data_IF_740161125284
#
_entry.id   IF_740161125284
#
_cell.length_a   1.000
_cell.length_b   1.000
_cell.length_c   1.000
_cell.angle_alpha   90.00
_cell.angle_beta   90.00
_cell.angle_gamma   90.00
#
_symmetry.space_group_name_H-M   'P 1'
#
loop_
_entity.id
_entity.type
_entity.pdbx_description
1 polymer ?
#
# COMPACT_ATOMS: atom_id res chain seq x y z
N UNK A 1 -8.83 -26.50 -22.59
CA UNK A 1 -9.04 -25.26 -21.72
C UNK A 1 -10.17 -25.48 -21.16
N UNK A 2 -9.07 -25.69 -19.42
CA UNK A 2 -10.01 -25.97 -17.94
C UNK A 2 -10.48 -24.26 -17.76
N UNK A 3 -11.66 -24.30 -17.63
CA UNK A 3 -12.44 -23.09 -17.41
C UNK A 3 -12.42 -23.21 -15.84
N UNK A 4 -11.77 -22.85 -15.41
CA UNK A 4 -12.11 -22.85 -13.47
C UNK A 4 -13.26 -21.98 -13.23
N UNK A 5 -13.74 -22.67 -12.29
CA UNK A 5 -14.97 -22.10 -11.81
C UNK A 5 -14.69 -19.99 -11.45
N UNK A 6 -15.75 -19.30 -11.71
CA UNK A 6 -15.25 -17.67 -11.09
C UNK A 6 -15.08 -17.52 -10.24
N UNK A 7 -13.53 -17.63 -10.05
CA UNK A 7 -12.87 -17.51 -8.38
C UNK A 7 -13.30 -15.86 -8.11
N UNK A 8 -13.82 -15.50 -7.15
CA UNK A 8 -14.18 -14.11 -6.73
C UNK A 8 -13.55 -13.22 -6.37
N UNK A 9 -12.15 -13.21 -6.85
CA UNK A 9 -11.04 -12.55 -6.65
C UNK A 9 -10.54 -12.35 -8.02
N UNK A 10 -10.55 -13.20 -8.84
CA UNK A 10 -9.59 -12.70 -10.48
C UNK A 10 -10.46 -12.76 -11.39
N UNK A 11 -10.13 -12.67 -12.60
CA UNK A 11 -10.99 -12.10 -13.56
C UNK A 11 -10.63 -13.18 -15.06
N UNK A 12 -11.68 -13.05 -15.66
CA UNK A 12 -11.49 -14.30 -16.93
C UNK A 12 -10.01 -13.53 -17.92
N UNK A 13 -9.83 -15.14 -18.05
CA UNK A 13 -8.49 -14.87 -19.03
C UNK A 13 -8.83 -13.81 -20.49
N UNK A 14 -8.25 -12.82 -20.83
CA UNK A 14 -8.52 -12.21 -21.78
C UNK A 14 -9.77 -11.16 -22.17
N UNK A 15 -10.12 -11.25 -20.86
CA UNK A 15 -11.01 -10.07 -21.13
C UNK A 15 -10.94 -8.45 -20.54
N UNK A 16 -11.24 -7.79 -20.56
CA UNK A 16 -10.66 -5.88 -20.33
C UNK A 16 -10.45 -5.90 -19.08
N UNK A 17 -10.81 -6.76 -18.17
CA UNK A 17 -11.11 -6.17 -16.53
C UNK A 17 -8.96 -7.11 -16.24
N UNK A 18 -9.39 -8.27 -16.92
CA UNK A 18 -7.80 -8.72 -17.01
C UNK A 18 -6.73 -8.55 -17.49
N UNK A 19 -6.33 -7.32 -18.08
CA UNK A 19 -5.70 -6.66 -18.62
C UNK A 19 -6.01 -5.13 -18.01
N UNK A 20 -6.51 -4.96 -17.52
CA UNK A 20 -6.81 -3.20 -16.66
C UNK A 20 -6.14 -4.02 -14.92
N UNK A 21 -6.07 -5.13 -14.62
CA UNK A 21 -5.59 -5.74 -13.72
C UNK A 21 -4.24 -6.18 -13.99
N UNK A 22 -4.11 -6.51 -14.78
CA UNK A 22 -2.81 -6.40 -15.04
C UNK A 22 -1.62 -4.88 -15.10
N UNK A 23 -2.25 -3.96 -16.34
CA UNK A 23 -1.62 -2.70 -16.17
C UNK A 23 -1.65 -2.38 -14.25
N UNK A 24 -2.51 -2.33 -13.78
CA UNK A 24 -2.51 -2.15 -12.24
C UNK A 24 -1.48 -2.91 -11.14
N UNK A 25 -0.97 -4.19 -11.54
CA UNK A 25 -0.38 -4.44 -11.20
C UNK A 25 1.24 -4.13 -11.19
N UNK A 26 1.23 -3.80 -13.07
CA UNK A 26 2.58 -3.55 -12.99
C UNK A 26 2.51 -1.89 -12.65
N UNK A 27 1.47 -1.20 -12.31
CA UNK A 27 1.88 0.20 -11.54
C UNK A 27 2.20 -0.47 -9.86
N UNK A 28 1.46 -1.27 -9.37
CA UNK A 28 2.42 -1.61 -8.04
C UNK A 28 3.58 -1.94 -8.15
N UNK A 29 4.39 -2.99 -8.91
CA UNK A 29 5.64 -3.41 -9.02
C UNK A 29 6.88 -2.46 -9.67
N UNK A 30 6.33 -1.23 -10.50
CA UNK A 30 7.06 -0.62 -11.05
C UNK A 30 7.08 1.22 -10.06
N UNK A 31 6.04 1.51 -9.35
CA UNK A 31 5.45 2.72 -9.01
C UNK A 31 5.71 2.20 -7.07
N UNK A 32 4.74 1.76 -6.40
CA UNK A 32 4.98 1.81 -5.00
C UNK A 32 6.04 1.12 -4.70
N UNK A 33 6.17 -0.40 -4.75
CA UNK A 33 6.98 -1.56 -4.69
C UNK A 33 8.34 -0.96 -4.37
N UNK A 34 9.43 -0.36 -5.80
CA UNK A 34 10.47 -0.07 -5.36
C UNK A 34 10.72 1.33 -5.10
N UNK A 35 9.89 2.42 -5.37
CA UNK A 35 10.16 3.71 -4.86
C UNK A 35 10.01 3.73 -3.39
N UNK A 36 9.00 3.04 -2.71
CA UNK A 36 8.25 3.01 -1.72
C UNK A 36 9.64 2.21 -0.58
N UNK A 37 10.09 1.57 -1.19
CA UNK A 37 11.07 0.46 -0.87
C UNK A 37 12.36 1.28 -0.37
N UNK A 38 12.85 1.96 -1.57
CA UNK A 38 13.80 2.95 -1.55
C UNK A 38 14.26 4.21 -0.64
N UNK A 39 12.94 4.76 -0.36
CA UNK A 39 12.65 5.47 0.75
C UNK A 39 12.72 5.58 2.02
N UNK A 40 11.90 4.11 2.39
CA UNK A 40 12.42 3.66 3.59
C UNK A 40 13.57 2.92 4.02
N UNK A 41 14.26 3.16 2.97
CA UNK A 41 16.56 2.58 3.23
C UNK A 41 16.71 3.78 3.26
N UNK A 42 16.52 4.79 2.44
CA UNK A 42 17.08 6.22 2.35
C UNK A 42 16.76 6.84 4.30
N UNK A 43 15.94 6.41 4.32
CA UNK A 43 14.87 6.74 5.58
C UNK A 43 15.82 6.38 6.86
N UNK A 44 15.75 4.90 7.24
CA UNK A 44 15.64 3.81 8.15
C UNK A 44 17.70 4.01 8.12
N UNK A 45 18.34 3.09 7.30
CA UNK A 45 19.16 2.34 7.10
C UNK A 45 20.17 3.43 6.49
N UNK A 46 19.89 4.17 6.16
CA UNK A 46 20.74 4.75 4.98
C UNK A 46 21.63 6.22 6.00
N UNK A 47 23.30 6.76 6.36
CA UNK A 47 23.91 6.89 7.40
C UNK A 47 23.43 8.25 7.31
N UNK A 48 24.04 8.92 5.79
CA UNK A 48 23.68 10.34 5.84
C UNK A 48 22.65 10.58 5.06
N UNK A 49 22.15 11.34 6.26
CA UNK A 49 21.07 12.17 5.94
C UNK A 49 20.97 13.56 5.29
N UNK A 50 20.46 12.89 4.19
CA UNK A 50 20.61 14.15 2.93
C UNK A 50 19.25 14.77 2.78
N UNK A 51 18.89 16.22 2.60
CA UNK A 51 17.28 16.85 2.24
C UNK A 51 17.08 16.32 1.04
N UNK A 52 17.99 16.45 -0.17
CA UNK A 52 17.28 16.27 -1.46
C UNK A 52 16.66 14.60 -1.70
N UNK A 53 17.42 13.72 -1.04
CA UNK A 53 17.02 12.27 -0.97
C UNK A 53 15.85 11.88 -0.54
N UNK A 54 15.59 12.76 1.02
CA UNK A 54 13.91 12.05 1.41
C UNK A 54 12.54 12.76 1.01
N UNK A 55 13.19 14.50 0.49
CA UNK A 55 11.77 15.21 -0.16
C UNK A 55 11.98 14.41 -1.69
N UNK A 56 12.35 14.12 -2.33
CA UNK A 56 12.37 13.32 -3.46
C UNK A 56 11.36 12.06 -3.42
N UNK A 57 11.98 11.17 -2.84
CA UNK A 57 11.04 10.09 -2.55
C UNK A 57 9.77 10.44 -2.01
N UNK A 58 9.26 10.96 -1.32
CA UNK A 58 8.02 11.78 -0.70
C UNK A 58 7.39 12.22 -1.18
N UNK A 59 8.17 12.87 -2.83
CA UNK A 59 7.02 13.69 -3.22
C UNK A 59 6.45 12.73 -4.38
N UNK A 60 7.50 11.76 -4.43
CA UNK A 60 7.07 10.45 -5.31
C UNK A 60 6.18 9.59 -4.56
N UNK A 61 6.37 9.39 -3.59
CA UNK A 61 4.76 8.91 -2.29
C UNK A 61 3.30 9.20 -2.83
N UNK A 62 3.33 10.58 -2.98
CA UNK A 62 2.48 11.68 -2.95
C UNK A 62 2.30 11.58 -4.45
N UNK A 63 2.92 11.71 -5.33
CA UNK A 63 2.36 11.76 -6.70
C UNK A 63 1.85 10.21 -7.31
N UNK A 64 2.29 8.88 -6.97
CA UNK A 64 1.75 8.01 -6.76
C UNK A 64 0.37 7.72 -6.23
N UNK A 65 0.34 8.00 -4.59
CA UNK A 65 -0.93 8.53 -4.05
C UNK A 65 -2.04 8.71 -4.73
N UNK A 66 -1.98 9.87 -5.01
CA UNK A 66 -2.50 10.78 -6.04
C UNK A 66 -3.40 10.47 -7.22
N UNK A 67 -2.58 9.80 -7.64
CA UNK A 67 -2.55 9.02 -9.16
C UNK A 67 -4.06 7.88 -8.37
N UNK A 68 -3.51 7.64 -7.54
CA UNK A 68 -4.21 5.79 -7.36
C UNK A 68 -5.95 6.91 -7.07
N UNK A 69 -6.05 7.36 -6.17
CA UNK A 69 -6.61 8.26 -5.81
C UNK A 69 -7.66 9.13 -6.72
N UNK A 70 -7.21 9.64 -7.70
CA UNK A 70 -7.89 9.99 -8.65
C UNK A 70 -8.57 8.41 -9.62
N UNK A 71 -7.76 7.72 -9.51
CA UNK A 71 -8.18 6.57 -10.36
C UNK A 71 -9.19 6.15 -9.36
N UNK A 72 -9.56 5.95 -8.41
CA UNK A 72 -10.47 5.52 -7.50
C UNK A 72 -12.15 6.45 -7.47
N UNK A 73 -11.99 7.58 -7.95
CA UNK A 73 -13.02 8.50 -8.00
C UNK A 73 -14.06 7.63 -8.64
N UNK A 74 -15.66 7.95 -7.79
CA UNK A 74 -16.55 7.00 -8.15
C UNK A 74 -16.51 5.41 -8.33
N UNK A 75 -15.75 5.10 -7.90
CA UNK A 75 -15.37 3.39 -7.85
C UNK A 75 -15.10 2.78 -6.34
N UNK A 76 -15.67 1.67 -5.86
CA UNK A 76 -15.17 1.08 -4.64
C UNK A 76 -14.08 0.13 -5.00
N UNK A 77 -13.85 -0.02 -5.98
CA UNK A 77 -12.57 -1.08 -5.99
C UNK A 77 -11.84 -1.14 -7.49
N UNK A 78 -10.78 -1.10 -7.49
CA UNK A 78 -10.07 -0.85 -8.60
C UNK A 78 -10.26 -1.28 -10.12
N UNK A 79 -10.55 -2.54 -10.09
CA UNK A 79 -11.45 -2.96 -11.06
C UNK A 79 -12.45 -4.02 -11.34
N UNK A 80 -13.30 -4.17 -12.16
CA UNK A 80 -14.52 -4.69 -12.27
C UNK A 80 -15.79 -4.35 -11.04
N UNK A 81 -15.21 -3.19 -10.27
CA UNK A 81 -16.56 -3.23 -9.44
C UNK A 81 -16.37 -3.91 -8.06
N UNK A 82 -14.98 -4.85 -7.88
CA UNK A 82 -15.12 -6.18 -6.95
C UNK A 82 -13.98 -6.06 -6.58
N UNK A 83 -13.93 -6.20 -5.06
CA UNK A 83 -12.03 -6.73 -4.75
C UNK A 83 -11.88 -7.96 -5.02
N UNK A 84 -10.47 -7.62 -5.83
CA UNK A 84 -9.70 -8.36 -6.42
C UNK A 84 -8.25 -8.56 -5.79
N UNK A 85 -7.16 -9.30 -6.45
CA UNK A 85 -6.03 -9.52 -5.99
C UNK A 85 -5.23 -8.14 -6.44
N UNK A 86 -5.55 -7.47 -6.78
CA UNK A 86 -5.18 -6.08 -7.52
C UNK A 86 -5.03 -5.59 -6.29
N UNK A 87 -6.46 -5.39 -5.59
CA UNK A 87 -6.45 -4.50 -4.57
C UNK A 87 -5.48 -4.76 -3.28
N UNK A 88 -5.75 -5.90 -2.77
CA UNK A 88 -4.32 -6.86 -2.19
C UNK A 88 -3.30 -6.78 -2.49
N UNK A 89 -2.79 -6.14 -3.83
CA UNK A 89 -0.94 -6.14 -4.02
C UNK A 89 -1.11 -4.97 -3.41
N UNK A 90 -1.73 -4.00 -3.78
CA UNK A 90 -1.21 -2.25 -3.27
C UNK A 90 -1.58 -2.40 -1.60
N UNK A 91 -2.41 -2.61 -1.06
CA UNK A 91 -2.76 -2.17 -0.02
C UNK A 91 -1.41 -2.39 1.11
N UNK A 92 -0.58 -3.49 1.20
CA UNK A 92 0.33 -3.51 2.37
C UNK A 92 1.26 -2.51 1.97
N UNK A 93 1.51 -2.02 0.59
CA UNK A 93 2.52 -0.32 0.88
C UNK A 93 2.05 0.75 1.62
N UNK A 94 0.75 0.72 1.87
CA UNK A 94 0.35 2.10 2.31
C UNK A 94 0.54 1.47 4.27
N UNK A 95 0.40 0.35 4.50
CA UNK A 95 0.94 -0.05 5.79
C UNK A 95 2.29 0.35 6.04
N UNK A 96 2.88 0.30 5.16
CA UNK A 96 4.22 0.56 5.64
C UNK A 96 4.56 1.49 5.15
N UNK A 97 3.82 2.81 4.59
CA UNK A 97 4.21 4.31 4.36
C UNK A 97 3.62 4.84 5.63
N UNK A 98 2.66 4.09 6.31
CA UNK A 98 1.53 5.00 7.65
C UNK A 98 3.20 4.72 8.70
N UNK A 99 3.70 3.54 8.75
CA UNK A 99 5.02 2.68 9.65
C UNK A 99 5.83 4.13 9.87
N UNK A 100 6.68 4.10 8.19
CA UNK A 100 7.92 5.24 8.18
C UNK A 100 7.85 6.45 7.82
N UNK A 101 6.42 7.00 7.54
CA UNK A 101 6.13 8.19 7.28
C UNK A 101 4.87 8.67 8.25
N UNK A 102 4.78 8.37 9.22
CA UNK A 102 3.40 8.80 9.81
C UNK A 102 2.57 10.24 10.36
N UNK A 103 3.70 11.30 9.41
CA UNK A 103 3.59 12.71 9.47
C UNK A 103 3.11 12.81 7.87
N UNK A 104 3.82 12.48 7.21
CA UNK A 104 3.77 13.09 5.62
C UNK A 104 2.35 12.38 4.62
N UNK A 105 1.96 11.85 5.17
CA UNK A 105 0.90 11.54 4.21
C UNK A 105 -0.68 11.37 5.06
N UNK A 106 -1.00 12.73 5.57
CA UNK A 106 -2.67 12.60 5.36
C UNK A 106 -3.37 12.11 4.58
N UNK A 107 -3.76 11.61 4.61
CA UNK A 107 -4.24 10.08 3.96
C UNK A 107 -6.12 10.55 3.25
N UNK A 108 -6.70 11.00 4.47
CA UNK A 108 -7.93 11.61 4.81
C UNK A 108 -8.12 12.91 4.39
N UNK A 109 -7.42 13.80 4.20
CA UNK A 109 -7.43 15.25 3.25
C UNK A 109 -6.97 15.34 2.23
N UNK A 110 -5.95 14.79 1.99
CA UNK A 110 -5.17 14.94 0.63
C UNK A 110 -5.49 13.31 -0.40
N UNK A 111 -6.07 12.72 0.15
CA UNK A 111 -6.67 11.57 -0.47
C UNK A 111 -7.43 10.26 -0.22
N UNK A 112 -8.64 11.54 0.12
CA UNK A 112 -10.19 10.67 0.52
C UNK A 112 -10.14 9.34 -0.27
N UNK A 113 -10.40 9.55 -1.63
CA UNK A 113 -10.70 8.07 -2.20
C UNK A 113 -9.99 6.97 -1.72
N UNK A 114 -8.63 6.88 -2.05
CA UNK A 114 -7.67 5.85 -0.98
C UNK A 114 -7.99 5.55 0.46
N UNK A 115 -8.64 6.78 0.71
CA UNK A 115 -8.95 6.67 2.56
C UNK A 115 -10.02 5.71 2.71
N UNK A 116 -11.12 5.82 1.99
CA UNK A 116 -12.31 5.35 1.63
C UNK A 116 -12.16 3.94 1.49
N UNK A 117 -11.14 3.49 0.36
CA UNK A 117 -11.13 1.85 -0.49
C UNK A 117 -10.31 1.57 0.60
N UNK A 118 -9.20 2.04 1.50
CA UNK A 118 -8.21 1.38 2.39
C UNK A 118 -9.06 0.80 3.38
N UNK A 119 -10.26 1.58 4.13
CA UNK A 119 -10.94 1.43 5.55
C UNK A 119 -12.33 0.15 4.82
N UNK A 120 -12.73 0.52 3.65
CA UNK A 120 -13.47 -0.80 3.08
C UNK A 120 -12.67 -2.04 3.32
N UNK A 121 -11.17 -2.02 2.59
CA UNK A 121 -10.77 -2.98 2.93
C UNK A 121 -10.51 -4.22 3.76
N UNK A 122 -9.99 -2.96 4.67
CA UNK A 122 -9.59 -3.31 6.56
C UNK A 122 -10.76 -3.75 7.23
N UNK A 123 -11.94 -2.90 6.91
CA UNK A 123 -13.25 -4.17 7.25
C UNK A 123 -13.74 -5.23 6.94
N UNK A 124 -13.00 -5.82 5.94
CA UNK A 124 -13.48 -7.40 5.40
C UNK A 124 -12.56 -8.02 6.44
N UNK A 125 -13.40 -9.10 6.77
CA UNK A 125 -13.28 -9.99 8.51
C UNK A 125 -11.78 -10.89 7.99
N UNK A 126 -11.68 -11.12 6.69
CA UNK A 126 -9.92 -12.13 6.56
C UNK A 126 -9.27 -10.78 6.39
N UNK A 127 -9.24 -9.57 6.48
CA UNK A 127 -7.71 -8.75 5.97
C UNK A 127 -7.93 -8.18 7.71
N UNK A 128 -9.06 -7.38 8.58
CA UNK A 128 -9.64 -7.31 9.78
C UNK A 128 -8.66 -8.81 11.04
N UNK A 129 -8.87 -9.95 10.57
CA UNK A 129 -8.50 -10.81 11.35
C UNK A 129 -6.66 -10.90 11.21
N UNK A 130 -6.44 -10.66 10.22
CA UNK A 130 -4.89 -10.76 9.77
C UNK A 130 -4.20 -9.89 10.21
N UNK A 131 -5.25 -8.30 10.44
CA UNK A 131 -4.19 -7.31 10.97
C UNK A 131 -4.54 -7.71 12.80
N UNK A 132 -5.75 -8.02 13.16
CA UNK A 132 -5.77 -8.64 15.34
C UNK A 132 -4.63 -9.49 15.30
N UNK A 133 -4.26 -10.34 14.11
CA UNK A 133 -3.48 -11.31 14.55
C UNK A 133 -2.10 -10.76 14.46
N UNK A 134 -1.49 -9.98 13.60
CA UNK A 134 -0.49 -9.19 13.38
C UNK A 134 -0.10 -8.93 14.92
N UNK A 135 -1.06 -8.01 15.40
CA UNK A 135 -0.96 -6.91 16.66
C UNK A 135 -0.66 -8.18 17.80
N UNK A 136 -1.68 -9.18 17.78
CA UNK A 136 -1.71 -10.07 18.72
C UNK A 136 -0.46 -10.51 18.70
N UNK A 137 0.94 -10.97 17.74
CA UNK A 137 1.44 -11.38 17.33
C UNK A 137 3.33 -10.40 17.75
N UNK A 138 2.41 -8.98 17.37
CA UNK A 138 3.53 -8.16 17.67
C UNK A 138 3.47 -7.70 19.25
N UNK A 139 2.46 -8.01 20.10
CA UNK A 139 2.60 -7.73 21.29
C UNK A 139 3.10 -8.75 22.33
N UNK A 140 2.74 -10.17 21.95
CA UNK A 140 3.49 -10.87 22.49
C UNK A 140 5.38 -11.30 22.05
N UNK A 141 5.66 -10.81 21.15
CA UNK A 141 7.15 -10.52 20.53
C UNK A 141 7.95 -9.37 21.39
N UNK A 142 6.91 -8.58 21.62
CA UNK A 142 7.79 -8.20 23.07
C UNK A 142 8.92 -6.70 22.05
N UNK A 143 8.96 -6.59 21.26
CA UNK A 143 9.88 -6.17 20.28
C UNK A 143 9.45 -5.07 19.16
N UNK A 144 8.67 -4.16 19.49
CA UNK A 144 8.69 -3.12 18.74
C UNK A 144 7.83 -1.83 19.84
N UNK A 145 9.19 -1.34 21.11
CA UNK A 145 9.58 -0.49 21.40
C UNK A 145 10.43 0.54 20.53
N UNK A 146 9.31 1.84 20.73
CA UNK A 146 9.71 2.98 19.56
C UNK A 146 10.77 2.58 19.28
N UNK A 147 11.10 2.97 17.48
CA UNK A 147 12.21 3.57 17.03
C UNK A 147 13.05 5.02 17.06
N UNK A 148 13.17 5.16 18.80
CA UNK A 148 13.57 6.74 18.98
C UNK A 148 14.85 6.69 17.93
N UNK A 149 14.70 7.32 17.58
CA UNK A 149 15.94 8.32 16.72
C UNK A 149 17.29 8.46 17.46
N UNK A 150 17.45 7.66 18.35
CA UNK A 150 18.46 7.38 19.34
C UNK A 150 19.66 6.55 19.18
N UNK A 151 18.29 5.69 17.99
CA UNK A 151 19.69 4.40 17.52
C UNK A 151 20.30 4.98 16.43
N UNK A 152 20.33 6.29 15.62
CA UNK A 152 21.32 6.64 14.56
C UNK A 152 22.28 7.30 14.86
N UNK A 153 23.15 7.30 16.15
CA UNK A 153 24.22 8.13 16.48
C UNK A 153 25.52 7.28 16.57
N UNK A 154 25.44 5.86 15.97
CA UNK A 154 26.78 5.07 16.20
C UNK A 154 27.54 5.10 14.47
#
# INVERSE_FOLDING_TARGET
>A
MVVLPPSRIRFTAGSKEYYESKQWLHYQMSGPGPYWGQDAWFTIYYPEKGPSTAERYINEIRRVSDMLNRSLQNKDYLVGGKYSYVDAAIVPWFEVVALIFPNELDLEKSFPHVNSWLNRIKARPAISKTIDDKAKAAAAEGKYGNITADETSR
#
